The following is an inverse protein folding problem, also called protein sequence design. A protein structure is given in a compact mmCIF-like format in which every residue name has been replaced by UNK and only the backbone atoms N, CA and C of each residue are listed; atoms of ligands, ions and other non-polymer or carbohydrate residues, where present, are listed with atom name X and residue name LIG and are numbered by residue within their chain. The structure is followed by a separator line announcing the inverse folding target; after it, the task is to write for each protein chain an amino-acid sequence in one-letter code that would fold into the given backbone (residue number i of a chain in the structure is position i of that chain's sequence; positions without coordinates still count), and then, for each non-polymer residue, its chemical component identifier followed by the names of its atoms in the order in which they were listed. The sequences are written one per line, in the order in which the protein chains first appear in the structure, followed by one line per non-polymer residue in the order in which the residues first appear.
data_IF_689617179384
#
_entry.id   IF_689617179384
#
_cell.length_a   1.000
_cell.length_b   1.000
_cell.length_c   1.000
_cell.angle_alpha   90.00
_cell.angle_beta   90.00
_cell.angle_gamma   90.00
#
_symmetry.space_group_name_H-M   'P 1'
#
loop_
_entity.id
_entity.type
_entity.pdbx_description
1 polymer ?
#
# COMPACT_ATOMS: atom_id res chain seq x y z
N UNK A 1 -14.20 -23.90 -34.13
CA UNK A 1 -13.61 -22.98 -35.21
C UNK A 1 -12.99 -22.31 -33.74
N UNK A 2 -12.42 -22.81 -33.65
CA UNK A 2 -10.81 -22.10 -32.49
C UNK A 2 -9.58 -22.21 -32.74
N UNK A 3 -9.15 -21.46 -33.23
CA UNK A 3 -7.68 -21.21 -33.74
C UNK A 3 -7.13 -20.08 -34.08
N UNK A 4 -7.53 -18.99 -33.48
CA UNK A 4 -7.57 -17.45 -33.95
C UNK A 4 -6.52 -16.82 -33.01
N UNK A 5 -6.95 -17.32 -31.71
CA UNK A 5 -6.62 -16.73 -30.21
C UNK A 5 -5.12 -17.46 -29.79
N UNK A 6 -4.27 -18.25 -30.42
CA UNK A 6 -3.25 -18.80 -29.94
C UNK A 6 -1.49 -18.26 -30.43
N UNK A 7 -1.83 -16.85 -30.88
CA UNK A 7 -1.25 -16.29 -31.91
C UNK A 7 -0.68 -14.92 -30.56
N UNK A 8 0.36 -14.68 -30.28
CA UNK A 8 0.89 -13.68 -29.25
C UNK A 8 1.10 -12.15 -29.99
N UNK A 9 -0.51 -11.67 -29.58
CA UNK A 9 -0.39 -10.40 -30.32
C UNK A 9 0.57 -8.98 -29.91
N UNK A 10 0.75 -8.20 -30.91
CA UNK A 10 1.87 -6.86 -29.98
C UNK A 10 0.78 -6.23 -29.32
N UNK A 11 1.58 -5.96 -27.98
CA UNK A 11 0.96 -5.20 -27.46
C UNK A 11 2.03 -4.19 -27.19
N UNK A 12 1.07 -2.44 -27.77
CA UNK A 12 1.53 -1.12 -27.74
C UNK A 12 0.83 -0.24 -26.35
N UNK A 13 1.64 0.66 -26.09
CA UNK A 13 1.24 1.69 -24.77
C UNK A 13 0.35 2.47 -25.32
N UNK A 14 -0.09 2.98 -26.08
CA UNK A 14 -0.50 4.04 -26.91
C UNK A 14 -1.29 4.44 -28.18
N UNK A 15 -1.87 4.31 -29.01
CA UNK A 15 -1.94 4.59 -30.10
C UNK A 15 -1.70 5.84 -30.89
N UNK A 16 -1.32 6.77 -29.94
CA UNK A 16 -0.04 8.09 -30.40
C UNK A 16 1.33 7.12 -30.82
N UNK A 17 2.29 6.20 -30.24
CA UNK A 17 3.12 5.57 -30.08
C UNK A 17 2.91 4.38 -31.29
N UNK A 18 1.81 4.03 -31.69
CA UNK A 18 1.69 3.36 -32.83
C UNK A 18 1.84 4.33 -34.33
N UNK A 19 0.63 5.54 -34.22
CA UNK A 19 1.08 6.63 -34.96
C UNK A 19 2.79 6.93 -35.08
N UNK A 20 3.07 7.69 -34.34
CA UNK A 20 4.90 7.77 -34.43
C UNK A 20 5.60 6.93 -35.20
N UNK A 21 5.47 5.26 -34.97
CA UNK A 21 6.04 3.94 -35.72
C UNK A 21 5.90 4.35 -36.87
N UNK A 22 4.62 4.49 -37.65
CA UNK A 22 3.97 5.02 -38.86
C UNK A 22 5.15 6.28 -39.49
N UNK A 23 5.01 7.42 -38.43
CA UNK A 23 5.33 8.45 -39.21
C UNK A 23 6.86 8.33 -39.50
N UNK A 24 7.58 7.76 -38.30
CA UNK A 24 9.25 7.60 -38.28
C UNK A 24 9.23 6.56 -39.89
N UNK A 25 8.85 5.44 -39.64
CA UNK A 25 8.78 4.71 -41.14
C UNK A 25 8.57 5.34 -42.04
N UNK A 26 7.61 6.48 -42.29
CA UNK A 26 7.36 7.15 -43.83
C UNK A 26 8.33 7.88 -43.94
N UNK A 27 8.79 8.80 -43.06
CA UNK A 27 10.19 9.62 -43.24
C UNK A 27 11.08 8.76 -43.40
N UNK A 28 11.88 7.94 -43.42
CA UNK A 28 12.73 7.06 -43.20
C UNK A 28 12.97 6.45 -44.85
N UNK A 29 11.81 6.08 -44.78
CA UNK A 29 11.37 5.73 -46.50
C UNK A 29 11.44 6.27 -47.51
N UNK A 30 10.57 7.72 -47.24
CA UNK A 30 11.08 8.80 -47.78
C UNK A 30 12.57 9.62 -48.12
N UNK A 31 13.09 9.48 -47.00
CA UNK A 31 14.47 10.15 -47.31
C UNK A 31 15.41 9.08 -48.02
N UNK A 32 15.30 8.01 -47.96
CA UNK A 32 16.10 6.75 -49.05
C UNK A 32 15.48 6.97 -50.32
N UNK A 33 14.01 7.01 -50.32
CA UNK A 33 13.79 7.34 -51.62
C UNK A 33 14.42 8.72 -52.34
N UNK A 34 14.20 9.83 -51.71
CA UNK A 34 14.72 11.18 -51.99
C UNK A 34 16.42 11.06 -52.26
N UNK A 35 17.68 10.02 -51.32
CA UNK A 35 18.40 9.89 -51.69
C UNK A 35 18.30 9.01 -53.13
N UNK A 36 17.88 7.83 -53.21
CA UNK A 36 18.17 7.50 -54.43
C UNK A 36 17.69 8.20 -55.69
N UNK A 37 16.91 8.88 -55.84
CA UNK A 37 15.88 9.46 -57.17
C UNK A 37 16.85 10.53 -57.23
N UNK A 38 17.51 11.27 -55.83
CA UNK A 38 18.42 12.56 -56.41
C UNK A 38 20.24 11.72 -57.81
N UNK A 39 20.13 10.54 -56.69
CA UNK A 39 21.37 9.49 -57.23
C UNK A 39 21.16 9.30 -58.92
N UNK A 40 20.21 8.62 -59.26
CA UNK A 40 19.67 8.03 -60.44
C UNK A 40 19.17 9.08 -61.59
N UNK A 41 18.82 10.31 -61.25
CA UNK A 41 18.28 11.71 -61.81
C UNK A 41 16.51 11.45 -62.85
N UNK A 42 15.69 10.50 -61.98
CA UNK A 42 14.01 10.15 -62.75
C UNK A 42 13.67 11.58 -62.28
N UNK A 43 12.68 11.36 -63.75
CA UNK A 43 11.76 12.32 -64.35
C UNK A 43 10.97 12.54 -63.60
N UNK A 44 10.54 13.95 -62.90
CA UNK A 44 9.38 14.03 -61.94
C UNK A 44 8.62 13.19 -61.95
N UNK A 45 7.66 13.16 -63.36
CA UNK A 45 6.46 12.58 -63.20
C UNK A 45 6.82 10.65 -62.67
N UNK A 46 7.96 10.37 -62.93
CA UNK A 46 8.27 9.31 -62.02
C UNK A 46 8.50 8.90 -60.68
N UNK A 47 9.04 10.01 -60.43
CA UNK A 47 9.50 10.28 -59.07
C UNK A 47 7.54 10.44 -58.61
N UNK A 48 6.51 11.21 -58.66
CA UNK A 48 5.32 11.48 -58.15
C UNK A 48 4.83 10.18 -58.29
N UNK A 49 4.55 9.49 -59.37
CA UNK A 49 4.08 8.08 -58.98
C UNK A 49 4.94 6.83 -58.30
N UNK A 50 6.13 7.11 -58.42
CA UNK A 50 6.95 5.83 -57.46
C UNK A 50 6.26 6.28 -55.88
N UNK A 51 6.27 8.00 -55.69
CA UNK A 51 5.69 8.40 -54.09
C UNK A 51 4.55 7.73 -53.88
N UNK A 52 3.39 8.22 -54.53
CA UNK A 52 2.03 7.66 -54.91
C UNK A 52 2.27 6.41 -54.23
N UNK A 53 2.76 5.14 -55.11
CA UNK A 53 2.81 3.68 -54.86
C UNK A 53 3.46 3.62 -53.26
N UNK A 54 4.71 4.35 -53.02
CA UNK A 54 4.93 4.17 -51.66
C UNK A 54 4.17 4.25 -50.29
N UNK A 55 3.49 5.28 -50.67
CA UNK A 55 2.37 5.57 -49.24
C UNK A 55 1.07 4.68 -49.32
N UNK A 56 0.84 4.12 -50.73
CA UNK A 56 -0.40 2.80 -50.49
C UNK A 56 0.50 1.57 -49.97
N UNK A 57 1.71 1.52 -50.32
CA UNK A 57 2.34 0.23 -49.84
C UNK A 57 2.66 0.66 -47.97
N UNK A 58 2.93 1.79 -47.50
CA UNK A 58 3.01 1.83 -46.24
C UNK A 58 1.50 1.77 -45.54
N UNK A 59 0.95 2.44 -46.49
CA UNK A 59 -1.06 2.20 -45.49
C UNK A 59 -1.37 0.81 -45.72
N UNK A 60 -1.34 -0.53 -46.45
CA UNK A 60 -1.21 -1.03 -46.82
C UNK A 60 -0.53 -2.20 -45.54
N UNK A 61 0.57 -1.60 -45.14
CA UNK A 61 1.25 -2.74 -44.20
C UNK A 61 0.41 -2.60 -43.00
N UNK A 62 0.64 -1.09 -43.18
CA UNK A 62 0.30 -0.73 -41.46
C UNK A 62 -1.47 -1.32 -41.47
N UNK A 63 -2.30 -1.26 -42.35
CA UNK A 63 -3.61 -1.96 -42.18
C UNK A 63 -3.64 -3.60 -41.92
N UNK A 64 -2.17 -4.02 -42.48
CA UNK A 64 -2.65 -5.34 -42.35
C UNK A 64 -1.81 -5.30 -41.06
N UNK A 65 -1.37 -5.28 -40.66
CA UNK A 65 -0.55 -5.24 -39.01
C UNK A 65 -1.78 -4.99 -37.67
N UNK A 66 -2.48 -4.19 -38.10
CA UNK A 66 -4.01 -3.51 -37.45
C UNK A 66 -4.47 -4.82 -36.51
N UNK A 67 -4.69 -5.96 -37.20
CA UNK A 67 -5.50 -7.16 -36.44
C UNK A 67 -4.75 -8.15 -35.35
N UNK A 68 -3.10 -8.03 -35.87
CA UNK A 68 -2.13 -8.24 -35.08
C UNK A 68 -1.94 -7.42 -33.34
N UNK A 69 -2.35 -6.26 -33.29
CA UNK A 69 -2.05 -4.93 -32.40
C UNK A 69 -3.00 -5.19 -31.08
N UNK A 70 -2.51 -4.98 -30.31
CA UNK A 70 -3.15 -4.61 -28.96
C UNK A 70 -2.94 -3.67 -28.52
N UNK A 71 -3.73 -2.32 -28.38
CA UNK A 71 -3.61 -1.04 -27.37
C UNK A 71 -3.74 -1.10 -26.16
N UNK A 72 -3.12 -1.06 -24.47
CA UNK A 72 -3.60 -0.97 -23.29
C UNK A 72 -4.44 -2.47 -23.13
N UNK A 73 -3.79 -3.54 -23.56
CA UNK A 73 -4.90 -4.32 -23.40
C UNK A 73 -6.54 -4.82 -24.37
N UNK A 74 -7.21 -3.77 -25.09
CA UNK A 74 -7.65 -3.72 -26.21
C UNK A 74 -7.18 -4.44 -27.41
N UNK A 75 -8.31 -4.65 -28.20
CA UNK A 75 -7.84 -5.05 -29.46
C UNK A 75 -7.70 -3.87 -30.44
N UNK A 76 -6.62 -3.78 -31.24
CA UNK A 76 -7.40 -2.54 -32.18
C UNK A 76 -8.14 -1.97 -33.02
N UNK A 77 -8.46 -3.39 -33.43
CA UNK A 77 -10.24 -3.28 -34.30
C UNK A 77 -11.00 -3.30 -33.56
N UNK A 78 -11.18 -2.63 -32.01
CA UNK A 78 -12.47 -2.35 -30.79
C UNK A 78 -11.88 -1.13 -30.62
N UNK A 79 -11.45 -0.54 -31.20
CA UNK A 79 -10.96 1.41 -31.43
C UNK A 79 -11.60 2.02 -32.71
N UNK A 80 -12.48 2.44 -32.27
CA UNK A 80 -13.32 3.44 -33.52
C UNK A 80 -12.74 3.64 -34.61
N UNK A 81 -13.27 3.89 -36.13
CA UNK A 81 -12.48 4.29 -37.01
C UNK A 81 -11.85 5.51 -37.55
N UNK A 82 -11.61 6.58 -35.58
CA UNK A 82 -11.31 7.51 -36.00
C UNK A 82 -10.05 7.76 -35.13
N UNK A 83 -9.73 6.52 -34.49
CA UNK A 83 -8.41 6.12 -33.56
C UNK A 83 -8.78 7.37 -32.03
N UNK A 84 -9.48 7.98 -32.37
CA UNK A 84 -10.24 7.92 -30.81
C UNK A 84 -10.81 6.95 -29.60
N UNK A 85 -9.76 6.59 -28.58
CA UNK A 85 -10.76 6.49 -27.69
C UNK A 85 -11.74 7.27 -26.86
N UNK A 86 -12.91 6.79 -27.81
CA UNK A 86 -13.80 6.60 -26.84
C UNK A 86 -14.25 5.74 -25.88
N UNK A 87 -13.62 6.28 -24.89
CA UNK A 87 -13.49 5.53 -23.65
C UNK A 87 -14.62 5.08 -22.90
N UNK A 88 -15.61 4.29 -23.27
CA UNK A 88 -16.91 4.16 -22.69
C UNK A 88 -17.42 4.47 -21.14
N UNK A 89 -18.10 5.03 -21.16
CA UNK A 89 -18.35 6.16 -19.37
C UNK A 89 -18.54 4.82 -18.87
N UNK A 90 -17.33 4.73 -18.11
CA UNK A 90 -17.79 3.52 -16.45
C UNK A 90 -18.43 4.00 -15.60
N UNK A 91 -19.90 3.97 -15.76
CA UNK A 91 -20.32 4.83 -14.60
C UNK A 91 -20.01 3.75 -13.40
N UNK A 92 -19.34 2.62 -13.03
CA UNK A 92 -19.10 1.84 -11.68
C UNK A 92 -17.78 2.66 -11.41
N UNK A 93 -17.10 3.27 -12.33
CA UNK A 93 -15.62 3.84 -11.87
C UNK A 93 -16.22 5.56 -11.29
N UNK A 94 -16.94 5.94 -12.11
CA UNK A 94 -17.86 7.64 -11.23
C UNK A 94 -18.67 6.82 -10.13
N UNK A 95 -19.30 5.98 -9.92
CA UNK A 95 -20.03 5.79 -8.75
C UNK A 95 -18.77 5.38 -7.33
N UNK A 96 -17.76 4.76 -8.23
CA UNK A 96 -16.45 4.57 -6.84
C UNK A 96 -15.75 5.69 -6.46
N UNK A 97 -15.46 6.60 -7.24
CA UNK A 97 -15.16 7.74 -7.17
C UNK A 97 -16.06 8.77 -6.10
N UNK A 98 -17.26 9.09 -6.39
CA UNK A 98 -18.09 9.18 -5.48
C UNK A 98 -18.06 8.76 -4.16
N UNK A 99 -17.94 7.52 -4.06
CA UNK A 99 -17.46 6.46 -2.85
C UNK A 99 -16.29 7.00 -2.45
N UNK A 100 -15.37 7.09 -2.84
CA UNK A 100 -13.90 7.51 -2.16
C UNK A 100 -14.03 9.16 -2.46
N UNK A 101 -14.93 9.52 -2.47
CA UNK A 101 -14.46 11.22 -1.81
C UNK A 101 -15.83 11.38 -0.43
N UNK A 102 -16.63 10.43 -0.54
CA UNK A 102 -17.03 10.19 0.41
C UNK A 102 -16.64 9.79 1.65
N UNK A 103 -15.97 9.27 1.60
CA UNK A 103 -15.16 8.22 2.60
C UNK A 103 -13.97 9.36 3.18
N UNK A 104 -13.44 9.68 2.27
CA UNK A 104 -12.59 10.77 2.61
C UNK A 104 -12.69 11.61 3.79
N UNK A 105 -14.07 12.31 3.08
CA UNK A 105 -14.52 13.31 4.01
C UNK A 105 -14.43 12.88 5.37
N UNK A 106 -15.28 11.38 5.61
CA UNK A 106 -16.11 10.76 6.99
C UNK A 106 -14.16 10.82 7.84
N UNK A 107 -13.42 9.91 7.03
CA UNK A 107 -11.96 10.28 7.73
C UNK A 107 -11.29 11.69 8.04
N UNK A 108 -11.61 12.33 7.26
CA UNK A 108 -10.89 13.82 7.98
C UNK A 108 -12.02 14.18 9.10
N UNK A 109 -13.42 14.23 8.92
CA UNK A 109 -13.99 14.23 10.36
C UNK A 109 -13.28 13.34 11.33
N UNK A 110 -13.55 12.13 11.45
CA UNK A 110 -13.23 11.40 12.21
C UNK A 110 -11.45 11.81 13.03
N UNK A 111 -10.56 12.31 11.62
CA UNK A 111 -9.63 12.74 12.22
C UNK A 111 -9.38 14.03 13.34
N UNK A 112 -10.16 14.58 12.29
CA UNK A 112 -10.63 15.81 13.24
C UNK A 112 -11.28 16.09 14.78
N UNK A 113 -12.41 15.18 14.68
CA UNK A 113 -12.83 14.59 15.87
C UNK A 113 -11.94 14.23 17.00
N UNK A 114 -11.49 12.70 16.46
CA UNK A 114 -9.93 12.41 17.24
C UNK A 114 -9.12 13.32 17.80
N UNK A 115 -8.25 14.18 16.87
CA UNK A 115 -7.62 15.14 17.00
C UNK A 115 -7.88 15.76 18.67
N UNK A 116 -9.39 16.79 18.52
CA UNK A 116 -10.26 17.29 19.73
C UNK A 116 -10.29 16.79 20.88
N UNK A 117 -10.79 15.32 20.68
CA UNK A 117 -11.00 14.88 21.74
C UNK A 117 -10.30 14.05 22.96
N UNK A 118 -9.50 13.10 21.85
CA UNK A 118 -8.61 12.39 22.32
C UNK A 118 -7.39 12.40 23.50
N UNK A 119 -6.54 13.92 23.05
CA UNK A 119 -6.03 14.43 24.10
C UNK A 119 -6.34 15.00 25.21
N UNK A 120 -7.75 15.48 25.49
CA UNK A 120 -8.13 15.85 26.61
C UNK A 120 -9.09 14.43 27.65
N UNK A 121 -9.24 13.06 26.62
CA UNK A 121 -9.48 12.17 27.61
C UNK A 121 -8.40 11.44 27.98
N UNK A 122 -7.43 11.23 27.44
CA UNK A 122 -6.07 11.22 28.05
C UNK A 122 -5.33 11.73 29.12
N UNK A 123 -5.45 13.13 28.73
CA UNK A 123 -4.88 14.04 29.85
C UNK A 123 -5.74 13.79 31.12
N UNK A 124 -7.47 13.46 30.98
CA UNK A 124 -7.96 12.98 32.54
C UNK A 124 -7.59 12.35 32.79
N UNK A 125 -7.44 10.95 32.32
CA UNK A 125 -7.05 9.48 32.86
C UNK A 125 -5.45 9.57 33.39
N UNK A 126 -4.87 10.54 33.01
CA UNK A 126 -3.28 10.33 33.44
C UNK A 126 -3.59 11.35 34.52
N UNK A 127 -4.18 12.17 34.39
CA UNK A 127 -4.24 13.10 35.76
C UNK A 127 -4.86 12.17 37.63
N UNK A 128 -6.15 11.64 36.85
CA UNK A 128 -6.53 10.42 37.48
C UNK A 128 -5.49 9.64 38.39
N UNK A 129 -4.84 8.97 37.22
CA UNK A 129 -4.03 7.82 38.07
C UNK A 129 -2.74 8.34 38.68
N UNK A 130 -2.35 9.85 38.22
CA UNK A 130 -0.78 10.48 39.20
C UNK A 130 -1.80 10.56 40.38
N UNK A 131 -3.20 11.34 40.73
CA UNK A 131 -3.58 11.94 41.91
C UNK A 131 -4.04 10.20 42.79
N UNK A 132 -4.42 8.97 42.02
CA UNK A 132 -4.23 7.76 42.77
C UNK A 132 -3.50 7.44 43.34
N UNK A 133 -2.49 8.02 42.70
CA UNK A 133 -0.93 7.22 42.71
C UNK A 133 -0.30 8.55 44.10
N UNK A 134 -0.85 9.29 44.04
CA UNK A 134 -0.04 10.56 45.02
C UNK A 134 -0.91 9.84 46.59
N UNK A 135 -2.53 9.62 46.44
CA UNK A 135 -2.83 9.43 47.40
C UNK A 135 -2.58 7.74 48.14
N UNK A 136 -2.40 7.00 47.03
CA UNK A 136 -1.45 5.89 47.91
C UNK A 136 0.22 5.90 48.70
N UNK A 137 0.88 6.97 48.00
CA UNK A 137 2.19 7.61 48.84
C UNK A 137 1.75 7.92 49.80
N UNK A 138 0.94 8.77 49.64
CA UNK A 138 0.88 9.43 51.16
C UNK A 138 0.29 8.74 52.40
N UNK A 139 -0.29 7.46 51.98
CA UNK A 139 -0.91 6.42 52.93
C UNK A 139 0.46 5.50 53.32
N UNK A 140 1.19 5.45 52.08
CA UNK A 140 2.39 4.59 52.73
C UNK A 140 3.55 5.17 53.17
N UNK A 141 3.61 6.10 53.29
CA UNK A 141 4.98 7.03 53.93
C UNK A 141 4.26 7.80 55.22
N UNK A 142 4.00 7.21 56.25
CA UNK A 142 3.54 7.77 57.51
C UNK A 142 4.18 9.19 57.51
N UNK A 143 3.67 10.75 57.62
CA UNK A 143 4.47 11.71 58.05
C UNK A 143 4.61 11.58 59.30
N UNK A 144 5.65 11.29 59.51
CA UNK A 144 6.49 11.83 60.68
C UNK A 144 8.03 10.59 60.72
N UNK A 145 9.13 10.40 59.62
CA UNK A 145 10.19 10.26 59.39
C UNK A 145 11.08 11.37 59.11
N UNK A 146 10.91 12.28 60.82
CA UNK A 146 11.87 13.00 60.68
C UNK A 146 12.82 12.55 60.37
N UNK A 147 13.67 12.68 59.86
CA UNK A 147 15.45 12.17 59.49
C UNK A 147 15.74 13.18 60.57
N UNK A 148 15.71 12.51 62.10
CA UNK A 148 16.69 12.63 63.12
C UNK A 148 17.88 12.12 63.17
N UNK A 149 18.74 12.78 62.30
CA UNK A 149 20.19 12.07 62.73
C UNK A 149 20.27 11.88 64.31
N UNK A 150 20.04 10.28 64.54
CA UNK A 150 20.47 9.28 65.37
C UNK A 150 21.95 8.58 64.80
N UNK A 151 22.71 8.75 65.92
CA UNK A 151 23.96 8.66 65.54
C UNK A 151 23.57 7.58 66.89
N UNK A 152 23.45 5.84 66.31
CA UNK A 152 23.28 4.90 67.36
C UNK A 152 23.57 3.83 66.46
N UNK A 153 24.76 2.67 66.55
CA UNK A 153 24.83 1.21 66.56
C UNK A 153 24.61 0.30 65.37
N UNK A 154 26.13 0.02 64.84
CA UNK A 154 25.77 -1.29 64.01
C UNK A 154 25.58 -2.50 64.31
N UNK A 155 24.71 -2.76 65.05
CA UNK A 155 24.62 -4.16 65.62
C UNK A 155 23.17 -4.02 64.77
N UNK A 156 22.81 -5.05 63.51
CA UNK A 156 21.85 -5.33 62.97
C UNK A 156 20.89 -6.02 63.64
N UNK A 157 19.82 -5.65 63.99
CA UNK A 157 18.58 -6.35 64.22
C UNK A 157 17.88 -7.16 63.88
N UNK A 158 18.57 -8.54 64.46
CA UNK A 158 18.32 -10.12 63.61
C UNK A 158 16.55 -10.66 63.19
N UNK A 159 15.60 -9.64 63.56
CA UNK A 159 14.41 -9.95 63.59
C UNK A 159 13.86 -9.10 61.89
N UNK A 160 15.05 -8.14 61.84
CA UNK A 160 14.79 -7.13 60.80
C UNK A 160 15.53 -8.03 59.37
N UNK A 161 16.98 -8.46 59.65
CA UNK A 161 17.19 -9.25 58.99
C UNK A 161 16.36 -10.95 57.92
N UNK A 162 16.01 -11.46 59.27
CA UNK A 162 14.57 -12.37 59.23
C UNK A 162 13.85 -11.90 57.86
N UNK A 163 13.18 -10.47 58.32
CA UNK A 163 11.90 -9.72 57.58
C UNK A 163 12.25 -9.93 55.83
N UNK A 164 13.41 -9.60 56.11
CA UNK A 164 14.38 -9.34 54.72
C UNK A 164 14.43 -10.61 53.71
N UNK A 165 14.77 -11.47 54.42
CA UNK A 165 15.16 -12.49 53.90
C UNK A 165 13.70 -13.75 53.89
N UNK A 166 13.09 -13.46 54.22
CA UNK A 166 11.26 -14.31 54.46
C UNK A 166 10.47 -13.71 52.90
N UNK A 167 10.82 -12.17 52.92
CA UNK A 167 10.44 -11.21 51.89
C UNK A 167 11.27 -11.75 50.53
N UNK A 168 12.63 -11.60 50.42
CA UNK A 168 13.31 -12.10 49.31
C UNK A 168 12.84 -13.53 48.77
N UNK A 169 12.89 -14.62 49.64
CA UNK A 169 12.29 -15.41 49.36
C UNK A 169 10.84 -16.03 49.22
N UNK A 170 10.35 -15.41 49.54
CA UNK A 170 8.84 -15.09 49.06
C UNK A 170 8.67 -14.38 47.65
N UNK A 171 9.45 -13.96 47.41
CA UNK A 171 9.35 -12.78 46.01
C UNK A 171 10.15 -13.77 44.70
N UNK A 172 11.17 -14.20 45.46
CA UNK A 172 12.06 -15.52 44.75
C UNK A 172 10.96 -16.66 44.11
N UNK A 173 10.22 -16.92 45.05
CA UNK A 173 9.66 -18.04 44.93
C UNK A 173 7.98 -17.57 43.72
N UNK A 174 7.57 -16.42 44.16
CA UNK A 174 6.38 -15.82 43.36
C UNK A 174 6.89 -15.76 41.67
N UNK A 175 8.78 -15.24 41.52
CA UNK A 175 9.30 -15.32 40.57
C UNK A 175 9.25 -16.52 39.58
N UNK A 176 9.69 -17.38 40.36
CA UNK A 176 9.19 -18.91 39.34
C UNK A 176 8.12 -19.56 39.36
N UNK A 177 7.49 -19.54 40.16
CA UNK A 177 5.64 -19.78 39.79
C UNK A 177 5.77 -19.16 38.29
N UNK A 178 5.78 -17.52 38.26
CA UNK A 178 5.68 -16.99 37.28
C UNK A 178 5.94 -17.26 35.95
N UNK A 179 7.67 -17.46 36.11
CA UNK A 179 8.08 -18.08 35.41
C UNK A 179 7.51 -19.20 34.75
N UNK A 180 7.40 -20.55 35.43
CA UNK A 180 6.89 -21.97 35.10
C UNK A 180 5.39 -21.83 34.39
N UNK A 181 4.33 -20.23 34.61
CA UNK A 181 3.34 -20.33 34.16
C UNK A 181 3.06 -19.10 33.00
N UNK A 182 3.97 -18.59 32.84
CA UNK A 182 3.98 -17.61 31.49
C UNK A 182 4.14 -18.72 30.49
N UNK A 183 5.09 -19.57 30.24
CA UNK A 183 4.65 -20.25 28.96
C UNK A 183 3.76 -20.65 28.67
N UNK A 184 2.89 -21.49 29.39
CA UNK A 184 1.42 -22.22 29.63
C UNK A 184 0.28 -21.60 29.04
N UNK A 185 0.39 -19.76 29.59
CA UNK A 185 -0.63 -18.96 29.54
C UNK A 185 -0.63 -18.56 27.99
N UNK A 186 0.96 -18.23 27.67
CA UNK A 186 1.08 -17.97 26.44
C UNK A 186 0.29 -19.07 24.79
N UNK A 187 0.98 -20.36 25.51
CA UNK A 187 0.35 -21.37 24.41
C UNK A 187 -0.88 -21.26 24.41
N UNK A 188 -1.65 -21.30 25.47
CA UNK A 188 -3.14 -21.07 25.89
C UNK A 188 -3.83 -19.88 25.20
N UNK A 189 -2.85 -18.19 24.62
CA UNK A 189 -3.23 -17.42 24.30
C UNK A 189 -3.44 -17.46 22.60
N UNK A 190 -1.96 -18.35 21.72
CA UNK A 190 -2.16 -18.54 20.85
C UNK A 190 -3.09 -19.75 20.64
N UNK A 191 -3.34 -20.70 21.14
CA UNK A 191 -4.30 -21.43 20.80
C UNK A 191 -5.94 -20.65 20.47
N UNK A 192 -6.03 -20.05 21.54
CA UNK A 192 -7.45 -19.25 21.76
C UNK A 192 -7.67 -18.33 20.37
N UNK A 193 -6.61 -17.31 20.23
CA UNK A 193 -6.20 -16.63 18.28
C UNK A 193 -6.65 -17.54 17.50
N UNK A 194 -5.88 -18.60 17.54
CA UNK A 194 -6.52 -19.80 16.20
C UNK A 194 -7.58 -20.39 16.54
N UNK A 195 -8.50 -20.60 17.67
CA UNK A 195 -9.59 -21.07 17.35
C UNK A 195 -10.11 -19.77 17.13
N UNK A 196 -9.90 -18.46 17.50
CA UNK A 196 -11.38 -17.53 17.21
C UNK A 196 -11.10 -16.91 15.95
N UNK A 197 -10.05 -17.36 15.30
CA UNK A 197 -9.65 -17.08 13.61
C UNK A 197 -10.43 -18.03 12.83
N UNK A 198 -10.35 -19.34 13.18
CA UNK A 198 -11.23 -20.22 12.77
C UNK A 198 -12.58 -20.51 12.84
N UNK A 199 -13.16 -20.04 14.48
CA UNK A 199 -14.57 -19.54 14.34
C UNK A 199 -15.02 -18.61 13.06
N UNK A 200 -13.91 -17.28 13.20
CA UNK A 200 -14.58 -16.41 12.52
C UNK A 200 -14.56 -16.88 10.91
N UNK A 201 -14.01 -17.08 10.59
CA UNK A 201 -13.80 -17.95 9.03
C UNK A 201 -15.19 -19.39 8.61
N UNK A 202 -15.57 -19.46 10.00
CA UNK A 202 -16.53 -20.36 9.94
C UNK A 202 -17.73 -20.08 9.93
N UNK A 203 -18.16 -18.54 10.07
CA UNK A 203 -19.49 -18.08 9.60
C UNK A 203 -20.31 -18.70 8.48
N UNK A 204 -21.56 -19.09 8.41
CA UNK A 204 -22.30 -19.51 7.53
C UNK A 204 -22.49 -18.11 6.36
#
# INVERSE_FOLDING_TARGET
MESREDLPRVSVGSVNDWLKVRDNYKQAALSLLSERTNASRFPAQEQNAIMAHLDQFIDRTFSLAQPNLRVNGTNFESLDDNGKEMDPFDESLDRRIWSLADTRLQWHKRIAETRRSVPAEIQSAVVDLLDRHKAIDATLLPVGSEVTDDESNPEGDPIRQQRIEEALQITTNLANELEQTISRQHERGELAKVVAAEVKSLKP
#
